data_IF_375577230793
#
_entry.id   IF_375577230793
#
_cell.length_a   1.000
_cell.length_b   1.000
_cell.length_c   1.000
_cell.angle_alpha   90.00
_cell.angle_beta   90.00
_cell.angle_gamma   90.00
#
_symmetry.space_group_name_H-M   'P 1'
#
loop_
_entity.id
_entity.type
_entity.pdbx_description
1 polymer ?
#
# COMPACT_ATOMS: atom_id res chain seq x y z
N UNK A 1 5.50 -12.43 8.71
CA UNK A 1 4.30 -11.93 7.31
C UNK A 1 3.44 -13.30 7.41
N UNK A 2 2.33 -13.20 7.27
CA UNK A 2 1.33 -13.59 6.98
C UNK A 2 0.70 -14.49 5.79
N UNK A 3 0.34 -13.25 4.62
CA UNK A 3 0.22 -13.31 3.54
C UNK A 3 0.35 -12.29 2.51
N UNK A 4 0.19 -12.29 1.41
CA UNK A 4 0.53 -11.25 0.44
C UNK A 4 -1.23 -10.69 1.04
N UNK A 5 -0.88 -9.25 0.99
CA UNK A 5 -2.17 -8.31 1.73
C UNK A 5 -3.20 -7.39 -0.24
N UNK A 6 -1.77 -7.02 -0.10
CA UNK A 6 -2.46 -6.56 -1.53
C UNK A 6 -1.42 -6.18 -2.69
N UNK A 7 -1.28 -6.21 -4.04
CA UNK A 7 -0.41 -6.01 -5.26
C UNK A 7 -1.14 -4.48 -5.06
N UNK A 8 0.04 -3.11 -5.23
CA UNK A 8 -0.27 -1.82 -5.98
C UNK A 8 0.30 -1.54 -6.95
N UNK A 9 -0.60 -0.98 -7.71
CA UNK A 9 -0.30 -1.05 -9.09
C UNK A 9 -0.83 0.42 -9.89
N UNK A 10 0.63 1.31 -9.79
CA UNK A 10 0.57 3.07 -10.37
C UNK A 10 0.31 3.18 -11.32
N UNK A 11 -1.21 3.96 -11.84
CA UNK A 11 -1.80 4.11 -12.89
C UNK A 11 -2.27 5.73 -13.58
N UNK A 12 -1.85 6.22 -13.68
CA UNK A 12 -2.11 7.57 -15.04
C UNK A 12 -3.93 7.98 -14.28
N UNK A 13 -4.38 7.11 -14.84
CA UNK A 13 -6.18 7.33 -14.65
C UNK A 13 -6.76 6.04 -13.70
N UNK A 14 -7.07 6.09 -12.65
CA UNK A 14 -8.08 5.00 -12.00
C UNK A 14 -8.82 4.97 -12.47
N UNK A 15 -10.10 6.20 -12.83
CA UNK A 15 -11.25 5.79 -13.81
C UNK A 15 -10.87 4.89 -14.94
N UNK A 16 -10.22 4.61 -15.56
CA UNK A 16 -10.11 4.03 -17.12
C UNK A 16 -8.99 2.67 -16.58
N UNK A 17 -8.67 2.86 -15.27
CA UNK A 17 -7.79 0.99 -15.07
C UNK A 17 -8.72 0.34 -14.17
N UNK A 18 -9.76 1.11 -13.55
CA UNK A 18 -10.75 0.56 -12.64
C UNK A 18 -11.41 -0.37 -14.15
N UNK A 19 -11.71 0.51 -14.70
CA UNK A 19 -12.62 -0.28 -15.94
C UNK A 19 -12.19 -1.54 -16.49
N UNK A 20 -10.42 -1.06 -16.72
CA UNK A 20 -10.00 -2.55 -17.19
C UNK A 20 -10.03 -3.69 -16.12
N UNK A 21 -9.72 -3.42 -15.01
CA UNK A 21 -9.46 -4.23 -13.76
C UNK A 21 -10.83 -5.03 -13.14
N UNK A 22 -11.66 -4.04 -13.39
CA UNK A 22 -13.40 -4.84 -13.57
C UNK A 22 -13.42 -6.10 -14.05
N UNK A 23 -12.94 -5.48 -15.44
CA UNK A 23 -13.55 -6.65 -16.50
C UNK A 23 -12.20 -7.84 -16.32
N UNK A 24 -11.16 -7.38 -15.84
CA UNK A 24 -10.13 -8.85 -15.70
C UNK A 24 -10.40 -10.06 -14.64
N UNK A 25 -10.74 -9.15 -13.76
CA UNK A 25 -10.78 -9.72 -12.45
C UNK A 25 -12.32 -10.58 -12.61
N UNK A 26 -13.52 -9.54 -12.82
CA UNK A 26 -14.36 -10.32 -12.48
C UNK A 26 -15.50 -9.49 -11.36
N UNK A 27 -15.02 -8.53 -10.93
CA UNK A 27 -15.25 -7.94 -9.79
C UNK A 27 -15.22 -6.46 -9.82
N UNK A 28 -16.56 -5.55 -9.03
CA UNK A 28 -16.10 -4.03 -8.83
C UNK A 28 -15.42 -3.60 -7.84
N UNK A 29 -14.81 -2.37 -8.74
CA UNK A 29 -14.42 -1.48 -7.49
C UNK A 29 -14.98 -1.26 -5.77
N UNK A 30 -14.80 -1.65 -4.91
CA UNK A 30 -15.71 -1.94 -3.50
C UNK A 30 -15.57 -0.76 -2.42
N UNK A 31 -14.06 0.22 -3.27
CA UNK A 31 -13.57 1.38 -2.11
C UNK A 31 -12.90 1.97 -2.80
N UNK A 32 -13.13 3.43 -2.58
CA UNK A 32 -11.98 4.22 -3.30
C UNK A 32 -11.39 5.11 -2.29
N UNK A 33 -10.52 5.79 -2.05
CA UNK A 33 -10.28 6.29 -0.39
C UNK A 33 -8.83 7.27 -1.50
N UNK A 34 -8.97 8.49 -0.48
CA UNK A 34 -7.79 9.47 -1.15
C UNK A 34 -6.59 9.59 0.24
N UNK A 35 -5.72 9.37 -0.18
CA UNK A 35 -4.68 9.32 1.35
C UNK A 35 -3.79 10.77 0.99
N UNK A 36 -4.45 11.69 1.52
CA UNK A 36 -4.20 13.08 1.17
C UNK A 36 -2.91 13.49 1.35
N UNK A 37 -1.82 12.65 2.98
CA UNK A 37 -0.62 12.93 3.37
C UNK A 37 0.50 12.22 2.38
N UNK A 38 0.04 10.98 1.48
CA UNK A 38 0.68 10.71 0.39
C UNK A 38 0.68 11.00 -0.97
N UNK A 39 -0.50 12.03 -0.92
CA UNK A 39 -1.11 12.50 -2.51
C UNK A 39 -1.10 11.13 -3.49
N UNK A 40 -2.10 10.69 -2.70
CA UNK A 40 -3.07 9.07 -4.04
C UNK A 40 -3.96 9.56 -3.40
N UNK A 41 -4.77 9.38 -5.19
CA UNK A 41 -6.24 8.62 -4.42
C UNK A 41 -5.96 7.05 -4.72
N UNK A 42 -6.94 6.07 -4.03
CA UNK A 42 -6.68 4.70 -4.24
C UNK A 42 -8.33 4.08 -4.77
N UNK A 43 -8.02 2.34 -5.90
CA UNK A 43 -9.29 2.04 -5.64
C UNK A 43 -9.22 0.75 -5.54
N UNK A 44 -9.89 -0.10 -4.66
CA UNK A 44 -9.90 -1.35 -4.55
C UNK A 44 -10.56 -2.30 -4.72
N UNK A 45 -9.82 -3.17 -5.78
CA UNK A 45 -10.48 -4.90 -6.08
C UNK A 45 -10.17 -6.04 -5.54
N UNK A 46 -11.43 -7.02 -4.76
CA UNK A 46 -11.56 -7.93 -4.30
C UNK A 46 -10.26 -9.30 -5.29
N UNK A 47 -9.52 -9.88 -5.28
CA UNK A 47 -8.83 -11.13 -5.56
C UNK A 47 -8.56 -12.00 -5.18
N UNK A 48 -10.01 -13.00 -4.12
CA UNK A 48 -9.68 -14.29 -3.32
C UNK A 48 -9.44 -13.10 -1.95
N UNK A 49 -8.79 -14.31 -0.92
CA UNK A 49 -8.19 -13.67 -0.17
C UNK A 49 -7.36 -12.67 -0.21
N UNK A 50 -7.08 -11.78 -1.12
CA UNK A 50 -5.82 -10.56 -1.69
C UNK A 50 -7.01 -9.22 -2.14
N UNK A 51 -6.28 -8.37 -2.15
CA UNK A 51 -6.67 -7.02 -2.89
C UNK A 51 -5.75 -6.19 -4.34
N UNK A 52 -6.57 -6.23 -5.50
CA UNK A 52 -5.50 -5.16 -6.27
C UNK A 52 -6.04 -3.62 -5.60
N UNK A 53 -4.61 -3.10 -5.36
CA UNK A 53 -4.86 -1.37 -5.52
C UNK A 53 -4.23 -0.89 -6.66
N UNK A 54 -5.02 -0.03 -6.94
CA UNK A 54 -4.83 0.88 -8.26
C UNK A 54 -4.79 2.39 -7.39
N UNK A 55 -3.42 3.09 -8.19
CA UNK A 55 -2.53 3.91 -7.12
C UNK A 55 -3.12 4.94 -7.93
N UNK A 56 -3.15 6.39 -7.87
CA UNK A 56 -3.14 7.48 -8.78
C UNK A 56 -2.76 8.50 -7.84
N UNK A 57 -1.69 9.40 -8.80
CA UNK A 57 -1.18 10.42 -7.73
C UNK A 57 -2.21 11.30 -8.13
N UNK A 58 -2.32 12.51 -6.96
CA UNK A 58 -2.82 13.67 -6.84
C UNK A 58 -2.31 14.80 -6.98
N UNK A 59 -1.05 14.23 -6.88
CA UNK A 59 -0.20 15.73 -7.04
C UNK A 59 1.20 15.45 -7.53
N UNK A 60 2.17 16.17 -8.34
CA UNK A 60 3.80 15.60 -8.90
C UNK A 60 4.39 15.20 -7.83
N UNK A 61 4.26 16.19 -6.34
CA UNK A 61 5.33 15.98 -5.38
C UNK A 61 5.14 13.80 -4.69
N UNK A 62 4.04 13.03 -5.59
CA UNK A 62 3.69 12.38 -5.13
C UNK A 62 5.10 11.01 -5.58
N UNK A 63 5.09 10.42 -4.79
CA UNK A 63 6.24 8.64 -4.83
C UNK A 63 5.32 8.19 -5.97
N UNK A 64 3.95 7.98 -6.42
CA UNK A 64 3.67 7.48 -7.25
C UNK A 64 3.92 8.50 -8.96
N UNK A 65 3.86 9.73 -8.87
CA UNK A 65 3.93 10.35 -9.93
C UNK A 65 5.21 10.58 -10.11
N UNK A 66 6.46 10.26 -9.38
CA UNK A 66 7.99 9.79 -9.41
C UNK A 66 8.12 8.35 -9.90
N UNK A 67 7.41 7.48 -9.29
CA UNK A 67 7.21 6.37 -10.47
C UNK A 67 6.96 6.39 -11.55
N UNK A 68 5.57 6.60 -11.91
CA UNK A 68 5.10 6.56 -13.19
C UNK A 68 5.94 7.58 -14.63
N UNK A 69 6.93 8.60 -13.94
CA UNK A 69 7.61 9.31 -14.96
C UNK A 69 8.63 8.73 -15.44
N UNK A 70 8.91 7.72 -14.49
CA UNK A 70 10.50 7.13 -14.51
C UNK A 70 9.84 5.27 -14.88
N UNK A 71 9.44 4.71 -14.89
CA UNK A 71 8.87 3.52 -15.03
C UNK A 71 7.75 2.92 -16.09
N UNK A 72 6.85 4.28 -16.11
CA UNK A 72 5.38 3.73 -16.50
C UNK A 72 4.51 3.40 -15.35
N UNK A 73 3.58 2.98 -16.40
CA UNK A 73 1.94 2.15 -15.22
C UNK A 73 2.56 1.06 -15.11
N UNK A 74 2.54 0.40 -14.14
CA UNK A 74 2.95 -0.84 -13.40
C UNK A 74 2.19 -0.94 -12.11
N UNK A 75 3.54 -2.44 -11.61
CA UNK A 75 3.49 -2.87 -10.31
C UNK A 75 4.25 -2.16 -9.70
N UNK A 76 4.05 -1.05 -8.68
CA UNK A 76 4.98 -0.56 -8.08
C UNK A 76 5.06 -0.90 -6.96
N UNK A 77 4.31 -2.52 -6.04
CA UNK A 77 5.32 -2.36 -4.44
C UNK A 77 4.22 -3.77 -4.35
N UNK A 78 4.70 -4.70 -3.28
CA UNK A 78 3.48 -5.74 -2.80
C UNK A 78 3.65 -5.44 -1.44
N UNK A 79 2.66 -5.89 -0.73
CA UNK A 79 2.18 -5.76 0.90
C UNK A 79 2.07 -6.99 1.49
N UNK A 80 2.17 -6.93 2.50
CA UNK A 80 2.47 -8.36 3.30
C UNK A 80 1.82 -7.84 4.69
N UNK A 81 0.57 -8.63 4.98
CA UNK A 81 0.20 -8.79 6.78
C UNK A 81 0.71 -9.63 7.18
N UNK A 82 0.90 -8.27 8.81
CA UNK A 82 1.29 -8.72 9.87
C UNK A 82 0.33 -8.14 11.44
N UNK A 83 0.54 -9.29 12.07
CA UNK A 83 0.13 -9.19 13.40
C UNK A 83 0.52 -7.89 13.88
N UNK A 84 1.94 -7.47 14.53
CA UNK A 84 2.76 -6.46 14.90
C UNK A 84 3.54 -6.04 14.14
N UNK A 85 3.44 -4.91 13.97
CA UNK A 85 4.21 -3.67 12.33
C UNK A 85 5.36 -3.57 13.26
N UNK A 86 5.60 -3.47 14.30
CA UNK A 86 6.70 -2.24 15.18
C UNK A 86 7.82 -3.66 15.54
N UNK A 87 7.06 -4.34 15.91
CA UNK A 87 7.43 -5.60 16.30
C UNK A 87 8.29 -6.54 14.46
N UNK A 88 7.86 -6.47 13.88
CA UNK A 88 8.21 -6.77 12.36
C UNK A 88 9.28 -5.95 11.85
N UNK A 89 9.34 -4.39 12.19
CA UNK A 89 10.05 -3.80 11.88
C UNK A 89 11.34 -3.72 12.62
N UNK A 90 11.33 -4.37 13.95
CA UNK A 90 12.49 -4.56 15.12
C UNK A 90 13.19 -5.39 14.15
N UNK A 91 12.23 -6.44 14.26
CA UNK A 91 13.11 -8.12 13.65
C UNK A 91 13.77 -7.91 11.86
N UNK A 92 13.10 -7.35 11.32
CA UNK A 92 14.00 -6.68 10.15
C UNK A 92 14.81 -5.31 9.97
N UNK A 93 15.18 -4.77 10.92
CA UNK A 93 16.16 -3.93 11.11
C UNK A 93 17.24 -4.86 11.55
N UNK A 94 16.86 -5.78 11.93
CA UNK A 94 18.02 -6.40 13.08
C UNK A 94 18.39 -7.65 12.08
N UNK A 95 17.64 -8.25 11.08
CA UNK A 95 18.04 -8.67 10.09
C UNK A 95 18.67 -7.84 8.66
N UNK A 96 19.01 -6.46 8.87
CA UNK A 96 19.82 -6.05 7.88
C UNK A 96 19.19 -5.12 6.91
N UNK A 97 17.69 -5.39 7.08
CA UNK A 97 16.78 -5.07 5.75
C UNK A 97 16.46 -2.97 6.27
N UNK A 98 16.60 -2.60 5.15
CA UNK A 98 16.35 -0.99 5.32
C UNK A 98 15.01 -0.74 4.86
N UNK A 99 14.47 0.08 6.04
CA UNK A 99 13.22 0.27 6.30
C UNK A 99 13.31 2.12 5.88
N UNK A 100 11.53 2.63 5.28
CA UNK A 100 12.30 4.29 4.81
C UNK A 100 11.62 4.93 5.50
N UNK A 101 10.84 3.88 6.42
CA UNK A 101 9.97 5.22 7.95
C UNK A 101 10.80 3.84 9.37
N UNK A 102 11.19 5.30 10.10
CA UNK A 102 11.63 4.88 11.39
C UNK A 102 10.45 4.43 12.01
N UNK A 103 9.43 5.04 11.76
CA UNK A 103 8.02 4.38 12.64
C UNK A 103 6.71 4.07 11.40
N UNK A 104 5.46 2.79 12.09
CA UNK A 104 4.80 2.62 11.16
C UNK A 104 4.34 4.12 11.03
N UNK A 105 3.09 4.57 9.28
CA UNK A 105 2.57 6.02 9.31
C UNK A 105 1.28 5.05 9.35
N UNK A 106 0.56 5.87 9.02
CA UNK A 106 -0.81 5.68 8.58
C UNK A 106 -0.90 5.47 6.93
N UNK A 107 -1.50 4.35 6.55
CA UNK A 107 -2.02 3.74 4.80
C UNK A 107 -3.22 4.10 4.70
N UNK A 108 -3.79 3.67 3.33
CA UNK A 108 -5.19 3.54 2.85
C UNK A 108 -5.65 2.26 3.80
N UNK A 109 -7.12 2.53 3.52
CA UNK A 109 -7.80 1.10 4.30
C UNK A 109 -7.83 0.88 5.85
N UNK A 110 -7.50 2.38 6.73
CA UNK A 110 -7.33 1.81 8.11
C UNK A 110 -6.21 1.12 8.37
N UNK A 111 -5.02 1.03 7.89
CA UNK A 111 -3.38 0.28 8.46
C UNK A 111 -2.78 0.86 8.63
N UNK A 112 -1.75 0.77 9.69
CA UNK A 112 -0.66 1.25 9.92
C UNK A 112 0.50 0.20 8.54
N UNK A 113 1.37 1.18 7.66
CA UNK A 113 1.82 0.60 6.94
C UNK A 113 3.91 1.27 7.31
N UNK A 114 4.49 0.57 6.73
CA UNK A 114 5.70 0.71 6.53
C UNK A 114 6.85 -0.53 5.24
N UNK A 115 7.76 0.50 4.81
CA UNK A 115 8.04 -0.29 3.51
C UNK A 115 9.35 -0.48 3.75
N UNK A 116 9.54 -1.76 3.37
CA UNK A 116 11.52 -1.75 2.63
C UNK A 116 11.96 -1.27 1.98
N UNK A 117 13.24 -1.35 1.74
CA UNK A 117 14.01 -0.12 0.63
C UNK A 117 14.47 -1.24 -0.63
N UNK A 118 13.73 -1.07 -1.90
CA UNK A 118 14.19 -1.99 -2.47
C UNK A 118 15.59 -2.44 -2.81
N UNK A 119 16.36 -1.59 -2.13
CA UNK A 119 17.99 -1.94 -1.98
C UNK A 119 17.94 -3.14 -0.90
N UNK A 120 17.28 -3.39 0.03
CA UNK A 120 17.50 -4.68 0.42
C UNK A 120 16.69 -5.55 0.51
N UNK A 121 15.82 -5.24 -1.09
CA UNK A 121 14.60 -6.58 -0.90
C UNK A 121 14.58 -6.95 -2.66
N UNK A 122 16.17 -7.29 -2.92
CA UNK A 122 16.60 -7.50 -4.59
C UNK A 122 15.79 -6.57 -5.61
N UNK A 123 15.19 -5.82 -5.59
CA UNK A 123 14.73 -4.19 -6.56
C UNK A 123 13.15 -4.55 -6.54
N UNK A 124 12.02 -5.25 -5.23
CA UNK A 124 11.10 -5.20 -5.01
C UNK A 124 10.77 -4.06 -4.04
N UNK A 125 9.98 -2.93 -4.22
CA UNK A 125 9.11 -1.99 -2.60
C UNK A 125 8.60 -3.11 -1.95
N UNK A 126 8.50 -3.63 -0.72
CA UNK A 126 8.00 -3.90 0.05
C UNK A 126 7.40 -3.29 0.86
N UNK A 127 5.71 -3.92 1.37
CA UNK A 127 5.12 -3.03 1.96
C UNK A 127 4.63 -3.67 3.54
N UNK A 128 4.85 -3.44 4.70
CA UNK A 128 4.07 -4.39 5.99
C UNK A 128 3.06 -3.39 6.13
N UNK A 129 1.81 -4.09 6.32
CA UNK A 129 0.53 -3.61 6.38
C UNK A 129 -0.10 -4.68 8.28
N UNK A 130 -0.36 -3.73 8.67
CA UNK A 130 -1.77 -3.96 9.96
C UNK A 130 -2.14 -3.44 10.03
N UNK A 131 -3.29 -3.95 10.17
CA UNK A 131 -4.79 -3.51 10.53
C UNK A 131 -4.92 -2.92 11.91
N UNK A 132 -5.24 -1.32 11.91
CA UNK A 132 -5.22 -1.19 12.91
C UNK A 132 -6.85 -1.53 13.84
N UNK A 133 -6.97 -2.18 14.70
CA UNK A 133 -8.07 -2.82 15.64
C UNK A 133 -9.00 -1.53 15.89
N UNK A 134 -10.16 -1.19 15.48
CA UNK A 134 -10.92 -0.64 15.86
C UNK A 134 -11.15 0.05 17.16
N UNK A 135 -11.00 -1.20 18.08
CA UNK A 135 -11.00 -0.34 20.02
C UNK A 135 -9.81 0.33 20.21
N UNK A 136 -8.83 0.63 19.33
CA UNK A 136 -7.83 1.83 19.58
C UNK A 136 -8.15 2.91 19.50
N UNK A 137 -9.65 3.33 18.67
CA UNK A 137 -9.90 4.66 18.56
C UNK A 137 -10.87 5.29 19.48
N UNK A 138 -11.47 4.28 20.08
CA UNK A 138 -12.41 4.85 21.30
C UNK A 138 -11.30 5.51 22.70
N UNK A 139 -10.38 5.48 22.41
CA UNK A 139 -9.15 6.05 23.86
C UNK A 139 -8.93 7.00 23.75
N UNK A 140 -8.87 7.78 22.59
CA UNK A 140 -8.08 8.99 22.48
C UNK A 140 -9.52 10.66 22.03
N UNK A 141 -11.06 9.78 22.31
CA UNK A 141 -11.79 10.83 22.38
C UNK A 141 -12.14 11.50 23.45
N UNK A 142 -11.24 11.47 24.77
CA UNK A 142 -11.50 11.85 26.33
C UNK A 142 -10.61 12.66 26.26
#
# INVERSE_FOLDING_TARGET
>A
MKKVEHIGIAVNNIAEASKIYEKLLNTGVYKTEEVASEHVLTAFLQSGPNKIELLQATSEDSAIATFLARKGEGIHHIAFDVDDIEAEMARLKQEGFILLNDKPKRGADNKLVCFVHPKSANGVLVELCQNENQESRDKNQD
#
